data_IF_391493494259
#
_entry.id   IF_391493494259
#
_cell.length_a   1.000
_cell.length_b   1.000
_cell.length_c   1.000
_cell.angle_alpha   90.00
_cell.angle_beta   90.00
_cell.angle_gamma   90.00
#
_symmetry.space_group_name_H-M   'P 1'
#
loop_
_entity.id
_entity.type
_entity.pdbx_description
1 polymer ?
#
# COMPACT_ATOMS: atom_id res chain seq x y z
N UNK A 1 -55.38 46.85 -21.04
CA UNK A 1 -55.14 45.30 -20.90
C UNK A 1 -53.85 44.81 -20.60
N UNK A 2 -53.15 44.20 -19.39
CA UNK A 2 -51.38 44.48 -19.10
C UNK A 2 -51.15 42.99 -20.04
N UNK A 3 -50.30 43.32 -20.31
CA UNK A 3 -49.45 42.40 -21.28
C UNK A 3 -48.22 41.50 -20.55
N UNK A 4 -48.95 40.08 -20.16
CA UNK A 4 -48.16 38.71 -19.51
C UNK A 4 -46.96 38.21 -19.71
N UNK A 5 -45.98 38.53 -19.07
CA UNK A 5 -44.85 38.13 -19.30
C UNK A 5 -44.26 36.74 -18.97
N UNK A 6 -44.54 36.08 -19.47
CA UNK A 6 -44.32 34.56 -19.73
C UNK A 6 -42.44 34.11 -18.80
N UNK A 7 -42.43 34.06 -17.53
CA UNK A 7 -41.09 33.57 -17.28
C UNK A 7 -40.91 32.29 -17.69
N UNK A 8 -40.06 31.80 -18.13
CA UNK A 8 -39.23 30.88 -18.34
C UNK A 8 -38.72 30.10 -17.51
N UNK A 9 -39.18 29.41 -16.69
CA UNK A 9 -38.24 28.50 -15.53
C UNK A 9 -37.23 27.40 -16.08
N UNK A 10 -36.28 28.42 -16.08
CA UNK A 10 -34.74 27.61 -16.42
C UNK A 10 -34.69 25.63 -15.27
N UNK A 11 -35.06 24.69 -15.40
CA UNK A 11 -34.83 23.82 -14.46
C UNK A 11 -33.00 23.63 -14.68
N UNK A 12 -32.55 23.40 -13.88
CA UNK A 12 -31.00 23.49 -13.87
C UNK A 12 -31.12 21.88 -13.87
N UNK A 13 -30.74 21.22 -14.75
CA UNK A 13 -30.22 19.87 -14.74
C UNK A 13 -29.05 19.74 -13.36
N UNK A 14 -29.36 19.04 -12.52
CA UNK A 14 -28.44 18.60 -11.30
C UNK A 14 -27.82 17.35 -12.22
N UNK A 15 -26.34 17.84 -12.44
CA UNK A 15 -26.04 16.66 -12.85
C UNK A 15 -25.36 15.82 -11.67
N UNK A 16 -26.12 15.10 -11.16
CA UNK A 16 -25.76 13.62 -10.23
C UNK A 16 -24.91 12.31 -10.93
N UNK A 17 -23.36 13.11 -10.92
CA UNK A 17 -22.14 12.20 -11.27
C UNK A 17 -22.18 11.42 -10.13
N UNK A 18 -22.64 10.58 -9.98
CA UNK A 18 -22.14 8.86 -8.52
C UNK A 18 -20.46 8.83 -9.06
N UNK A 19 -19.44 9.40 -7.80
CA UNK A 19 -18.32 9.81 -7.67
C UNK A 19 -17.47 8.27 -7.28
N UNK A 20 -16.68 7.90 -8.23
CA UNK A 20 -16.13 6.40 -8.03
C UNK A 20 -15.32 6.20 -6.75
N UNK A 21 -15.80 5.33 -6.34
CA UNK A 21 -14.64 4.96 -4.85
C UNK A 21 -14.38 3.62 -5.16
N UNK A 22 -12.43 3.45 -4.94
CA UNK A 22 -11.70 1.98 -5.30
C UNK A 22 -11.93 2.19 -3.82
N UNK A 23 -11.61 0.37 -3.15
CA UNK A 23 -10.86 0.13 -2.25
C UNK A 23 -9.36 -0.56 -3.08
N UNK A 24 -8.56 0.04 -2.05
CA UNK A 24 -6.78 -0.24 -2.13
C UNK A 24 -6.35 -0.95 -0.69
N UNK A 25 -6.05 -2.42 -1.61
CA UNK A 25 -4.69 -2.75 -0.59
C UNK A 25 -3.48 -2.13 -0.84
N UNK A 26 -3.00 -1.51 0.26
CA UNK A 26 -1.80 -0.81 0.29
C UNK A 26 -0.43 -2.02 0.99
N UNK A 27 -0.34 -2.99 0.06
CA UNK A 27 0.62 -3.83 1.03
C UNK A 27 1.97 -3.84 1.08
N UNK A 28 3.30 -4.07 1.31
CA UNK A 28 4.37 -3.96 1.86
C UNK A 28 5.52 -4.42 0.73
N UNK A 29 4.79 -5.68 0.54
CA UNK A 29 4.89 -6.21 -0.87
C UNK A 29 4.80 -5.36 -2.02
N UNK A 30 3.59 -5.99 -2.19
CA UNK A 30 2.57 -5.74 -3.26
C UNK A 30 1.58 -4.89 -2.63
N UNK A 31 0.54 -4.14 -3.89
CA UNK A 31 -0.56 -3.56 -3.58
C UNK A 31 -1.65 -3.51 -4.50
N UNK A 32 -2.75 -3.53 -4.44
CA UNK A 32 -4.02 -3.91 -5.28
C UNK A 32 -5.06 -2.93 -5.47
N UNK A 33 -5.60 -2.55 -6.24
CA UNK A 33 -6.62 -1.65 -6.70
C UNK A 33 -8.06 -2.51 -7.16
N UNK A 34 -9.46 -2.22 -6.35
CA UNK A 34 -10.38 -2.80 -6.62
C UNK A 34 -11.73 -2.01 -6.78
N UNK A 35 -12.67 -2.17 -7.40
CA UNK A 35 -13.85 -1.54 -7.72
C UNK A 35 -14.93 -2.28 -7.61
N UNK A 36 -16.04 -2.02 -7.19
CA UNK A 36 -17.61 -2.32 -7.50
C UNK A 36 -18.26 -1.64 -8.97
N UNK A 37 -18.33 -3.33 -9.72
CA UNK A 37 -18.39 -2.97 -11.11
C UNK A 37 -19.78 -4.38 -10.90
N UNK A 38 -21.29 -3.61 -11.32
CA UNK A 38 -22.29 -4.64 -11.44
C UNK A 38 -22.84 -4.90 -10.39
N UNK A 39 -21.87 -4.29 -9.15
CA UNK A 39 -22.48 -5.22 -7.80
C UNK A 39 -21.66 -6.04 -7.42
N UNK A 40 -20.37 -6.42 -8.16
CA UNK A 40 -19.60 -7.64 -7.86
C UNK A 40 -18.30 -6.66 -7.58
N UNK A 41 -17.23 -7.16 -6.56
CA UNK A 41 -16.31 -6.66 -6.66
C UNK A 41 -14.91 -6.96 -7.37
N UNK A 42 -14.76 -6.47 -8.52
CA UNK A 42 -13.82 -6.60 -9.62
C UNK A 42 -12.42 -6.07 -8.98
N UNK A 43 -11.23 -7.22 -9.19
CA UNK A 43 -9.68 -6.44 -8.95
C UNK A 43 -9.54 -5.90 -10.58
N UNK A 44 -8.75 -4.32 -10.20
CA UNK A 44 -8.67 -3.68 -11.66
C UNK A 44 -6.94 -4.07 -12.04
N UNK A 45 -6.50 -4.65 -13.46
CA UNK A 45 -5.94 -4.82 -13.91
C UNK A 45 -4.83 -3.41 -14.27
N UNK A 46 -3.98 -3.62 -13.76
CA UNK A 46 -2.41 -2.16 -13.73
C UNK A 46 -2.35 -2.09 -14.98
N UNK A 47 -1.41 -1.21 -16.11
CA UNK A 47 -1.20 -1.01 -17.14
C UNK A 47 -0.02 -1.81 -17.92
N UNK A 48 0.89 -2.61 -16.86
CA UNK A 48 1.47 -3.80 -17.17
C UNK A 48 0.73 -5.08 -17.29
N UNK A 49 -1.04 -5.12 -17.17
CA UNK A 49 -0.92 -6.57 -17.03
C UNK A 49 -1.57 -7.40 -15.62
N UNK A 50 -0.83 -6.77 -14.75
CA UNK A 50 -0.98 -7.48 -13.31
C UNK A 50 -1.89 -7.47 -12.64
N UNK A 51 -2.86 -8.21 -11.74
CA UNK A 51 -3.77 -7.95 -10.53
C UNK A 51 -3.64 -7.31 -9.50
N UNK A 52 -2.04 -7.09 -9.19
CA UNK A 52 -1.14 -6.82 -8.21
C UNK A 52 -0.05 -5.77 -8.70
N UNK A 53 0.35 -4.53 -7.98
CA UNK A 53 1.08 -3.58 -8.18
C UNK A 53 2.38 -3.59 -7.01
N UNK A 54 4.10 -4.02 -7.62
CA UNK A 54 4.89 -3.64 -6.46
C UNK A 54 4.71 -2.84 -5.45
N UNK A 55 4.80 -2.40 -4.69
CA UNK A 55 4.62 -1.50 -3.67
C UNK A 55 6.21 -1.24 -3.95
N UNK A 56 6.83 -0.63 -4.79
CA UNK A 56 8.27 -0.24 -5.07
C UNK A 56 7.74 1.26 -5.96
N UNK A 57 9.33 2.10 -5.71
CA UNK A 57 8.92 3.01 -5.91
C UNK A 57 10.54 3.41 -6.41
N UNK A 58 10.92 4.45 -7.26
CA UNK A 58 12.07 4.20 -7.49
C UNK A 58 12.82 5.91 -8.16
N UNK A 59 13.73 6.54 -8.40
CA UNK A 59 13.74 7.90 -8.99
C UNK A 59 14.91 7.38 -9.86
N UNK A 60 15.24 8.10 -10.78
CA UNK A 60 16.12 8.11 -11.57
C UNK A 60 17.11 9.24 -11.75
N UNK A 61 18.45 9.14 -12.03
CA UNK A 61 19.10 9.98 -12.34
C UNK A 61 18.74 11.24 -13.48
N UNK A 62 17.35 11.28 -14.12
CA UNK A 62 17.00 12.13 -14.55
C UNK A 62 16.12 12.99 -13.93
N UNK A 63 15.58 12.39 -12.53
CA UNK A 63 14.39 12.90 -11.60
C UNK A 63 13.36 11.96 -12.33
N UNK A 64 12.98 11.22 -12.95
CA UNK A 64 11.86 10.52 -13.89
C UNK A 64 11.52 9.42 -12.23
N UNK A 65 10.23 9.28 -12.25
CA UNK A 65 9.59 8.78 -11.24
C UNK A 65 9.06 7.47 -11.66
N UNK A 66 9.95 6.18 -11.15
CA UNK A 66 9.17 4.86 -11.58
C UNK A 66 8.63 4.06 -10.26
N UNK A 67 7.35 3.61 -10.91
CA UNK A 67 6.63 3.14 -9.72
C UNK A 67 6.01 1.49 -10.22
N UNK A 68 6.02 0.71 -9.39
CA UNK A 68 5.71 -1.13 -9.76
C UNK A 68 6.66 -1.78 -10.37
N UNK A 69 6.41 -2.32 -11.59
CA UNK A 69 6.85 -3.20 -12.30
C UNK A 69 8.80 -3.00 -12.47
N UNK A 70 7.92 -1.51 -13.04
CA UNK A 70 9.17 -0.64 -13.67
C UNK A 70 9.95 -0.29 -12.49
N UNK A 71 9.75 0.18 -11.90
CA UNK A 71 11.22 0.45 -10.53
C UNK A 71 11.47 -0.93 -9.84
N UNK A 72 10.97 -2.15 -9.83
CA UNK A 72 11.20 -3.45 -9.56
C UNK A 72 12.68 -3.85 -9.97
N UNK A 73 12.19 -4.01 -11.71
CA UNK A 73 13.28 -4.25 -12.22
C UNK A 73 15.07 -3.39 -12.24
N UNK A 74 14.91 -2.37 -12.28
CA UNK A 74 15.82 -1.67 -11.78
C UNK A 74 16.80 -1.23 -10.44
N UNK A 75 16.36 -1.98 -9.46
CA UNK A 75 16.00 -2.17 -8.13
C UNK A 75 18.10 -2.42 -8.25
N UNK A 76 18.25 -3.40 -8.52
CA UNK A 76 19.96 -4.06 -8.96
C UNK A 76 21.06 -3.05 -9.21
N UNK A 77 20.61 -2.34 -10.16
CA UNK A 77 21.26 -1.14 -10.72
C UNK A 77 21.39 -0.05 -10.19
N UNK A 78 20.52 0.36 -9.39
CA UNK A 78 20.20 1.72 -8.36
C UNK A 78 19.36 1.62 -7.10
N UNK A 79 19.99 0.39 -6.46
CA UNK A 79 19.32 -0.21 -5.16
C UNK A 79 19.59 0.91 -3.99
N UNK A 80 20.30 2.17 -3.89
CA UNK A 80 20.25 3.62 -3.55
C UNK A 80 18.71 4.63 -3.30
N UNK A 81 17.92 4.22 -4.71
CA UNK A 81 17.78 5.01 -4.92
C UNK A 81 16.00 4.27 -5.81
N UNK A 82 16.40 3.08 -4.76
CA UNK A 82 14.44 1.99 -4.66
C UNK A 82 14.11 1.69 -3.67
N UNK A 83 12.87 2.28 -3.48
CA UNK A 83 12.24 2.12 -2.33
C UNK A 83 11.19 1.18 -2.35
N UNK A 84 11.45 0.03 -1.38
CA UNK A 84 10.53 -0.99 -1.12
C UNK A 84 10.55 -1.36 0.28
N UNK A 85 9.52 -2.35 0.62
CA UNK A 85 9.21 -2.48 2.29
C UNK A 85 9.11 -0.98 2.90
N UNK A 86 8.48 -0.60 2.29
CA UNK A 86 8.59 1.20 2.88
C UNK A 86 7.09 1.40 3.89
N UNK A 87 6.17 0.39 3.85
CA UNK A 87 5.36 0.33 5.02
C UNK A 87 5.84 -0.58 6.47
N UNK A 88 6.90 -0.72 6.18
CA UNK A 88 7.37 -1.18 7.72
C UNK A 88 8.28 0.14 8.06
N UNK A 89 8.29 1.44 7.56
CA UNK A 89 8.67 2.24 7.88
C UNK A 89 7.46 3.40 8.40
N UNK A 90 6.15 3.58 8.08
CA UNK A 90 5.25 4.69 7.81
C UNK A 90 4.65 4.96 9.50
N UNK A 91 4.89 5.91 9.63
CA UNK A 91 3.88 5.86 11.03
C UNK A 91 4.85 5.75 12.46
N UNK A 92 6.36 5.49 11.57
CA UNK A 92 7.03 4.40 13.03
C UNK A 92 8.77 6.09 13.21
N UNK A 93 8.93 5.96 14.73
CA UNK A 93 9.86 6.36 14.81
C UNK A 93 11.04 5.67 14.17
N UNK A 94 12.75 6.23 14.73
CA UNK A 94 13.77 6.10 14.17
C UNK A 94 14.29 4.56 15.06
N UNK A 95 14.17 5.07 16.52
CA UNK A 95 13.89 4.17 17.72
C UNK A 95 13.36 2.85 17.67
N UNK A 96 12.06 2.28 16.70
CA UNK A 96 11.15 1.37 16.42
C UNK A 96 11.71 0.60 14.80
N UNK A 97 12.72 1.08 14.53
CA UNK A 97 13.05 0.13 12.99
C UNK A 97 14.27 0.14 13.03
N UNK A 98 15.04 -0.25 14.12
CA UNK A 98 16.53 -0.24 14.04
C UNK A 98 17.11 -1.57 13.43
N UNK A 99 16.12 -2.89 13.10
CA UNK A 99 16.42 -4.01 12.39
C UNK A 99 15.99 -4.14 10.67
N UNK A 100 14.62 -3.02 11.04
CA UNK A 100 14.03 -3.14 9.08
C UNK A 100 15.32 -2.35 8.25
N UNK A 101 15.70 -0.84 8.91
CA UNK A 101 16.55 -0.22 8.56
C UNK A 101 18.05 -0.48 7.68
N UNK A 102 18.54 -1.52 8.34
CA UNK A 102 19.32 -2.51 8.05
C UNK A 102 19.11 -3.33 6.86
N UNK A 103 18.04 -4.11 6.85
CA UNK A 103 17.85 -5.14 6.06
C UNK A 103 17.00 -4.26 4.40
N UNK A 104 17.20 -3.12 4.51
CA UNK A 104 16.73 -2.27 3.08
C UNK A 104 18.31 -2.05 2.45
N UNK A 105 18.66 -1.58 1.20
CA UNK A 105 19.73 -1.23 0.63
C UNK A 105 19.88 0.39 0.50
N UNK A 106 18.77 1.31 0.42
CA UNK A 106 19.08 2.78 0.78
C UNK A 106 18.77 3.00 2.15
N UNK A 107 19.41 4.60 2.03
CA UNK A 107 19.38 4.92 3.36
C UNK A 107 18.23 5.56 4.57
N UNK A 108 17.82 5.15 5.76
CA UNK A 108 16.87 5.46 6.45
C UNK A 108 17.69 6.66 7.30
N UNK A 109 16.91 7.37 7.93
CA UNK A 109 17.73 8.36 8.67
C UNK A 109 16.01 9.14 9.37
N UNK A 110 16.51 9.93 10.25
CA UNK A 110 15.52 10.64 11.46
C UNK A 110 15.65 12.30 10.72
N UNK A 111 14.10 12.34 11.02
CA UNK A 111 14.22 14.11 11.37
C UNK A 111 13.14 14.35 12.39
N UNK A 112 13.26 15.34 13.89
CA UNK A 112 12.97 15.05 14.71
C UNK A 112 12.45 13.88 15.81
N UNK A 113 13.00 12.72 15.18
CA UNK A 113 12.83 11.45 15.76
C UNK A 113 11.71 10.42 14.93
N UNK A 114 11.18 10.93 13.75
CA UNK A 114 10.57 10.33 12.39
C UNK A 114 11.77 9.75 11.97
N UNK A 115 10.71 9.04 11.18
CA UNK A 115 11.76 8.26 9.86
C UNK A 115 11.42 9.00 8.60
N UNK A 116 12.83 8.77 8.06
CA UNK A 116 13.07 9.77 6.74
C UNK A 116 13.86 8.47 6.02
N UNK A 117 13.67 8.64 4.21
CA UNK A 117 14.34 7.75 3.70
C UNK A 117 15.26 8.76 2.78
N UNK A 118 16.16 8.83 2.68
CA UNK A 118 16.89 9.69 1.73
C UNK A 118 17.27 8.98 0.36
N UNK A 119 17.05 10.12 -0.64
CA UNK A 119 16.51 9.67 -2.22
C UNK A 119 18.01 10.39 -3.27
N UNK A 120 19.36 10.46 -2.86
CA UNK A 120 20.11 11.23 -3.61
C UNK A 120 19.55 11.58 -4.76
N UNK A 121 19.24 10.64 -5.65
CA UNK A 121 18.99 10.91 -7.12
C UNK A 121 17.80 12.67 -6.96
N UNK A 122 16.82 12.21 -6.11
CA UNK A 122 16.23 13.36 -5.64
C UNK A 122 16.65 14.95 -5.01
N UNK A 123 17.83 14.89 -4.93
CA UNK A 123 18.51 15.81 -3.70
C UNK A 123 17.81 15.69 -2.72
N UNK A 124 17.07 15.15 -2.30
CA UNK A 124 16.11 15.07 -0.98
C UNK A 124 16.10 14.20 -0.26
N UNK A 125 15.38 14.33 0.99
CA UNK A 125 14.53 13.24 2.25
C UNK A 125 13.32 12.66 2.16
N UNK A 126 12.53 12.04 2.20
CA UNK A 126 11.39 11.52 1.75
C UNK A 126 10.99 11.27 2.74
N UNK A 127 9.80 11.25 3.66
CA UNK A 127 8.74 10.78 5.12
C UNK A 127 8.10 9.41 3.89
N UNK A 128 7.58 8.15 4.84
CA UNK A 128 7.38 7.27 4.70
C UNK A 128 6.04 7.32 3.56
N UNK A 129 4.90 8.48 4.21
CA UNK A 129 3.97 8.61 3.09
C UNK A 129 4.25 9.29 2.18
N UNK A 130 4.76 10.12 1.50
CA UNK A 130 5.74 10.49 0.78
C UNK A 130 5.63 9.60 -0.44
N UNK A 131 6.44 8.18 -0.23
CA UNK A 131 6.99 7.12 -0.52
C UNK A 131 5.58 6.47 -1.08
N UNK A 132 4.95 6.14 -0.22
CA UNK A 132 3.92 5.39 -0.23
C UNK A 132 2.53 5.60 -1.18
N UNK A 133 2.27 7.72 -1.36
CA UNK A 133 1.98 8.18 -1.76
C UNK A 133 2.21 8.19 -3.31
N UNK A 134 3.26 7.38 -3.68
CA UNK A 134 3.54 7.27 -5.27
C UNK A 134 2.75 6.02 -6.16
N UNK A 135 2.90 4.87 -4.61
CA UNK A 135 2.09 4.10 -4.96
C UNK A 135 0.51 4.14 -5.24
N UNK A 136 0.22 4.52 -3.98
CA UNK A 136 -1.19 4.79 -4.62
C UNK A 136 -1.68 5.98 -5.72
N UNK A 137 -1.07 6.64 -6.11
CA UNK A 137 -0.81 7.25 -7.10
C UNK A 137 -1.03 6.46 -8.05
N UNK A 138 -0.18 5.50 -8.24
CA UNK A 138 -0.32 4.33 -9.60
C UNK A 138 -1.58 3.83 -9.70
N UNK A 139 -2.23 3.22 -8.68
CA UNK A 139 -2.95 2.17 -8.49
C UNK A 139 -4.25 3.20 -8.49
N UNK A 140 -4.47 4.52 -8.26
CA UNK A 140 -5.53 5.14 -8.94
C UNK A 140 -5.79 5.75 -10.31
N UNK A 141 -4.40 6.13 -10.78
CA UNK A 141 -3.87 6.32 -11.99
C UNK A 141 -4.56 5.03 -12.87
N UNK A 142 -3.97 3.73 -12.58
CA UNK A 142 -4.91 2.45 -13.54
C UNK A 142 -5.98 2.29 -13.21
N UNK A 143 -6.72 2.51 -11.78
CA UNK A 143 -8.14 2.56 -11.71
C UNK A 143 -8.68 3.78 -12.44
N UNK A 144 -8.25 4.86 -12.91
CA UNK A 144 -9.59 5.73 -13.31
C UNK A 144 -9.18 5.53 -14.76
N UNK A 145 -8.17 5.26 -15.26
CA UNK A 145 -8.04 4.55 -16.86
C UNK A 145 -8.76 3.68 -17.30
N UNK A 146 -8.96 2.35 -16.25
CA UNK A 146 -9.83 0.96 -16.34
C UNK A 146 -11.41 1.44 -16.43
N UNK A 147 -12.08 2.25 -15.24
CA UNK A 147 -13.07 2.74 -15.12
C UNK A 147 -13.44 4.07 -16.47
N UNK A 148 -12.80 4.26 -17.39
CA UNK A 148 -12.79 5.50 -17.59
C UNK A 148 -13.75 6.61 -17.02
N UNK A 149 -13.39 6.85 -15.92
CA UNK A 149 -13.56 8.21 -15.26
C UNK A 149 -12.65 8.71 -14.32
N UNK A 150 -12.97 9.71 -13.19
CA UNK A 150 -11.88 10.19 -12.49
C UNK A 150 -12.21 9.24 -10.80
N UNK A 151 -11.26 9.16 -10.33
CA UNK A 151 -11.05 7.98 -9.21
C UNK A 151 -10.30 9.36 -7.88
N UNK A 152 -11.03 9.62 -7.55
CA UNK A 152 -10.80 10.66 -5.87
C UNK A 152 -11.18 10.29 -4.54
N UNK A 153 -12.00 9.08 -4.37
CA UNK A 153 -11.99 8.64 -2.88
C UNK A 153 -11.66 7.31 -2.77
N UNK A 154 -11.38 6.84 -1.81
CA UNK A 154 -10.91 5.46 -1.45
C UNK A 154 -11.16 4.96 -0.24
N UNK A 155 -11.29 4.00 -0.12
CA UNK A 155 -11.23 3.08 1.29
C UNK A 155 -9.60 2.34 1.12
N UNK A 156 -9.05 2.81 2.28
CA UNK A 156 -7.61 1.67 2.33
C UNK A 156 -7.55 0.65 3.32
N UNK A 157 -6.70 0.22 2.84
CA UNK A 157 -6.43 -1.05 4.17
C UNK A 157 -5.37 -0.37 5.18
N UNK A 158 -5.01 -1.31 6.24
CA UNK A 158 -3.81 -1.05 6.80
C UNK A 158 -3.75 -2.81 7.72
N UNK A 159 -2.49 -3.45 8.72
CA UNK A 159 -2.78 -4.05 9.29
C UNK A 159 -3.72 -3.72 10.76
N UNK A 160 -4.45 -4.94 11.16
CA UNK A 160 -5.46 -4.68 12.35
C UNK A 160 -4.47 -4.16 13.55
N UNK A 161 -3.14 -4.38 13.48
CA UNK A 161 -2.09 -3.95 15.04
C UNK A 161 -1.55 -3.04 14.62
N UNK A 162 -2.16 -2.21 13.60
CA UNK A 162 -1.41 -0.49 13.28
C UNK A 162 -1.79 0.36 14.59
N UNK A 163 -0.97 0.83 15.00
CA UNK A 163 -1.41 2.15 16.07
C UNK A 163 -2.04 3.19 15.38
N UNK A 164 -2.59 4.34 16.02
CA UNK A 164 -3.17 5.41 15.91
C UNK A 164 -1.93 6.52 14.56
N UNK A 165 -1.03 5.93 15.08
CA UNK A 165 0.31 7.15 14.29
C UNK A 165 0.21 6.29 13.01
N UNK A 166 0.58 5.16 13.08
CA UNK A 166 0.53 4.10 11.78
C UNK A 166 -0.56 4.42 10.63
N UNK A 167 -2.24 4.36 11.18
CA UNK A 167 -3.20 4.64 10.60
C UNK A 167 -3.62 6.29 10.12
N UNK A 168 -2.84 7.14 10.49
CA UNK A 168 -2.81 8.47 10.59
C UNK A 168 -1.85 8.70 9.19
N UNK A 169 -0.79 7.88 9.46
CA UNK A 169 0.30 8.41 8.68
C UNK A 169 -0.13 7.25 7.12
N UNK A 170 -0.79 6.60 6.84
CA UNK A 170 -1.16 6.04 5.73
C UNK A 170 -2.64 6.58 5.48
N UNK A 171 -3.24 7.25 6.32
CA UNK A 171 -4.62 8.57 5.58
C UNK A 171 -3.90 9.52 5.20
N UNK A 172 -2.65 9.90 5.49
CA UNK A 172 -2.04 11.14 4.92
C UNK A 172 -1.38 10.68 3.66
N UNK A 173 -0.76 9.55 3.53
CA UNK A 173 -0.31 9.43 2.01
C UNK A 173 -1.42 8.66 0.96
N UNK A 174 -2.92 8.63 1.88
CA UNK A 174 -3.98 8.71 0.56
C UNK A 174 -3.99 10.61 0.54
N UNK A 175 -3.80 11.18 1.29
CA UNK A 175 -3.91 12.69 0.99
C UNK A 175 -3.51 13.82 -0.06
N UNK A 176 -2.15 12.94 0.14
CA UNK A 176 -0.52 13.21 -0.66
C UNK A 176 -1.10 12.75 -1.72
N UNK A 177 -1.47 11.56 -2.44
CA UNK A 177 -1.85 11.27 -3.43
C UNK A 177 -2.90 11.76 -4.32
N UNK A 178 -3.92 12.33 -3.26
CA UNK A 178 -4.69 13.42 -4.16
C UNK A 178 -6.13 12.33 -3.84
N UNK A 179 -6.14 11.77 -2.59
CA UNK A 179 -7.37 11.17 -2.31
C UNK A 179 -8.16 11.84 -1.20
N UNK A 180 -9.51 11.86 -1.62
CA UNK A 180 -10.51 12.00 -0.12
C UNK A 180 -10.17 10.21 0.51
N UNK A 181 -9.95 10.02 1.60
CA UNK A 181 -10.05 8.82 2.17
C UNK A 181 -10.98 8.63 2.93
N UNK A 182 -12.12 7.83 2.77
CA UNK A 182 -13.19 7.63 3.51
C UNK A 182 -12.79 6.77 4.67
N UNK A 183 -12.42 5.91 4.48
CA UNK A 183 -12.21 4.68 5.61
C UNK A 183 -11.06 4.69 5.38
N UNK A 184 -9.83 4.14 6.28
CA UNK A 184 -8.86 3.31 6.68
C UNK A 184 -9.92 1.83 7.16
N UNK A 185 -9.44 0.68 7.04
CA UNK A 185 -10.33 -0.42 7.07
C UNK A 185 -8.92 -1.48 7.58
N UNK A 186 -9.37 -2.49 8.57
CA UNK A 186 -7.94 -3.58 8.61
C UNK A 186 -7.87 -4.37 7.64
N UNK A 187 -7.16 -4.97 7.22
CA UNK A 187 -6.91 -6.17 6.42
C UNK A 187 -7.91 -7.51 6.48
N UNK A 188 -7.44 -7.90 7.64
CA UNK A 188 -8.35 -9.21 7.80
C UNK A 188 -10.12 -8.86 7.89
N UNK A 189 -10.19 -7.18 8.21
CA UNK A 189 -12.01 -7.02 8.18
C UNK A 189 -12.25 -7.25 6.51
N UNK A 190 -11.43 -6.24 5.97
CA UNK A 190 -11.18 -6.50 4.52
C UNK A 190 -11.31 -7.24 4.13
N UNK A 191 -10.78 -8.80 4.12
CA UNK A 191 -10.53 -10.36 3.79
C UNK A 191 -11.93 -11.04 4.08
N UNK A 192 -12.37 -10.84 5.24
CA UNK A 192 -13.20 -11.47 5.61
C UNK A 192 -14.90 -10.70 4.97
N UNK A 193 -14.59 -9.57 4.71
CA UNK A 193 -15.83 -9.01 3.71
C UNK A 193 -15.84 -9.82 2.36
N UNK A 194 -15.14 -9.63 1.88
CA UNK A 194 -14.73 -10.44 0.88
C UNK A 194 -15.12 -12.21 0.51
N UNK A 195 -14.47 -13.06 1.87
CA UNK A 195 -15.34 -14.08 2.01
C UNK A 195 -16.71 -14.41 2.06
N UNK A 196 -17.10 -13.36 3.08
CA UNK A 196 -18.64 -13.33 3.13
C UNK A 196 -19.63 -12.83 2.15
N UNK A 197 -19.38 -11.96 1.25
CA UNK A 197 -19.81 -11.30 0.29
C UNK A 197 -20.95 -11.53 -0.58
N UNK A 198 -21.17 -13.45 -0.21
CA UNK A 198 -22.32 -13.75 -1.04
C UNK A 198 -22.63 -15.18 0.14
N UNK A 199 -22.53 -14.81 1.56
CA UNK A 199 -22.67 -15.96 2.49
C UNK A 199 -23.84 -15.01 3.17
N UNK A 200 -25.02 -16.35 3.00
CA UNK A 200 -25.94 -15.92 4.04
C UNK A 200 -26.00 -16.53 5.29
N UNK A 201 -25.55 -17.70 5.82
CA UNK A 201 -25.23 -18.24 7.37
C UNK A 201 -24.18 -17.11 7.77
N UNK A 202 -25.01 -17.58 9.19
CA UNK A 202 -23.25 -16.49 9.99
C UNK A 202 -22.31 -18.19 10.34
N UNK A 203 -21.43 -17.61 10.01
CA UNK A 203 -20.34 -18.57 10.92
C UNK A 203 -19.52 -17.67 11.26
N UNK A 204 -18.47 -18.74 12.08
CA UNK A 204 -16.97 -18.10 13.12
C UNK A 204 -16.01 -18.02 12.06
N UNK A 205 -15.37 -16.88 11.96
CA UNK A 205 -13.96 -17.49 10.84
C UNK A 205 -12.69 -17.37 11.80
N UNK A 206 -11.64 -17.59 11.15
CA UNK A 206 -10.13 -17.10 11.67
C UNK A 206 -9.46 -16.72 10.44
N UNK A 207 -9.19 -15.49 10.58
CA UNK A 207 -8.46 -14.99 9.14
C UNK A 207 -7.15 -14.99 9.32
N UNK A 208 -6.21 -15.44 8.56
CA UNK A 208 -4.66 -16.05 8.97
C UNK A 208 -4.27 -14.82 8.00
N UNK A 209 -3.64 -13.78 8.08
CA UNK A 209 -3.05 -12.84 7.22
C UNK A 209 -1.46 -12.97 7.63
N UNK A 210 -0.31 -13.73 6.89
CA UNK A 210 0.87 -13.42 6.75
C UNK A 210 1.32 -13.24 5.23
N UNK A 211 1.80 -11.68 5.49
CA UNK A 211 2.42 -11.04 4.35
C UNK A 211 3.98 -10.40 4.20
N UNK A 212 3.97 -9.59 3.28
CA UNK A 212 5.61 -9.24 3.41
C UNK A 212 6.25 -8.32 4.43
N UNK A 213 5.57 -7.92 5.39
CA UNK A 213 5.97 -7.91 6.79
C UNK A 213 5.36 -7.56 7.86
N UNK A 214 4.38 -7.99 7.74
CA UNK A 214 2.60 -8.17 8.76
C UNK A 214 2.48 -9.33 8.97
N UNK A 215 1.95 -9.85 10.53
CA UNK A 215 1.40 -10.82 9.98
C UNK A 215 -0.05 -10.08 11.57
N UNK A 216 -1.10 -11.18 10.96
CA UNK A 216 -1.98 -10.51 11.59
C UNK A 216 -3.38 -12.22 11.66
N UNK A 217 -3.88 -12.50 12.76
CA UNK A 217 -4.95 -13.11 13.24
C UNK A 217 -5.87 -12.75 13.62
N UNK A 218 -7.01 -12.95 13.22
CA UNK A 218 -8.50 -12.79 13.67
C UNK A 218 -9.10 -13.44 13.69
N UNK A 219 -9.99 -13.58 14.99
CA UNK A 219 -11.42 -14.46 14.48
C UNK A 219 -12.51 -13.26 14.28
N UNK A 220 -13.59 -13.81 13.37
CA UNK A 220 -14.89 -12.94 12.84
C UNK A 220 -15.95 -13.75 12.96
N UNK A 221 -16.92 -13.35 13.58
CA UNK A 221 -18.26 -13.75 12.85
C UNK A 221 -18.81 -12.89 12.34
N UNK A 222 -19.09 -13.50 10.45
CA UNK A 222 -19.65 -12.70 9.41
C UNK A 222 -20.76 -13.71 9.24
N UNK A 223 -21.90 -13.33 8.54
CA UNK A 223 -22.71 -13.75 7.92
C UNK A 223 -23.74 -12.47 8.34
N UNK A 224 -24.86 -12.64 7.37
CA UNK A 224 -26.33 -12.05 7.45
C UNK A 224 -25.90 -10.10 7.44
N UNK A 225 -24.80 -9.95 6.65
CA UNK A 225 -24.08 -9.10 6.77
C UNK A 225 -23.66 -8.28 7.20
N UNK A 226 -23.58 -8.91 8.79
CA UNK A 226 -22.92 -8.68 10.10
C UNK A 226 -21.74 -9.19 9.99
N UNK A 227 -20.47 -8.24 10.76
CA UNK A 227 -19.25 -8.62 10.40
C UNK A 227 -18.51 -7.92 11.64
N UNK A 228 -18.04 -8.97 12.97
CA UNK A 228 -17.88 -8.76 13.74
C UNK A 228 -16.65 -9.23 14.45
N UNK A 229 -15.37 -8.44 14.70
CA UNK A 229 -14.06 -8.58 15.26
C UNK A 229 -14.16 -9.23 16.58
N UNK A 230 -14.32 -10.55 17.20
CA UNK A 230 -14.32 -11.26 18.48
C UNK A 230 -12.88 -10.97 18.75
N UNK A 231 -12.07 -11.03 18.15
CA UNK A 231 -10.77 -11.04 18.89
C UNK A 231 -9.46 -10.85 17.29
N UNK A 232 -8.07 -10.31 17.78
CA UNK A 232 -7.73 -10.13 17.05
C UNK A 232 -5.86 -9.93 17.69
N UNK A 233 -4.98 -10.49 16.84
CA UNK A 233 -3.45 -10.48 17.32
C UNK A 233 -2.56 -10.45 16.03
N UNK A 234 -1.65 -10.26 16.32
CA UNK A 234 -0.26 -10.15 14.93
C UNK A 234 1.09 -9.75 15.58
N UNK A 235 1.66 -9.62 14.67
CA UNK A 235 3.19 -9.31 14.63
C UNK A 235 3.07 -8.20 13.21
N UNK A 236 3.74 -6.57 13.47
CA UNK A 236 3.75 -5.86 12.76
C UNK A 236 5.33 -5.92 11.86
N UNK A 237 6.23 -6.26 12.52
CA UNK A 237 7.14 -6.26 12.25
C UNK A 237 7.41 -7.86 11.69
N UNK A 238 6.78 -8.71 11.10
CA UNK A 238 6.96 -10.24 11.06
C UNK A 238 5.98 -10.45 9.22
N UNK A 239 7.11 -10.69 8.63
CA UNK A 239 6.45 -11.05 7.10
C UNK A 239 7.30 -11.78 6.43
N UNK A 240 7.58 -11.95 4.82
CA UNK A 240 8.00 -12.14 3.85
C UNK A 240 9.60 -12.09 3.58
N UNK A 241 9.84 -10.31 3.71
CA UNK A 241 11.38 -10.06 3.56
C UNK A 241 12.15 -10.84 5.47
N UNK A 242 11.75 -11.04 6.68
CA UNK A 242 12.28 -11.81 7.69
C UNK A 242 12.92 -13.04 7.15
N UNK A 243 11.51 -13.95 6.46
CA UNK A 243 12.21 -15.17 5.59
C UNK A 243 13.17 -15.11 4.64
N UNK A 244 13.11 -14.04 3.67
CA UNK A 244 14.20 -13.57 2.51
C UNK A 244 15.78 -13.60 3.51
N UNK A 245 15.24 -12.41 4.44
CA UNK A 245 16.55 -12.26 5.31
C UNK A 245 17.30 -13.31 5.35
N UNK A 246 16.41 -14.43 5.83
CA UNK A 246 17.10 -15.71 6.92
C UNK A 246 17.85 -16.57 5.66
N UNK A 247 17.15 -16.90 4.74
CA UNK A 247 18.08 -17.18 3.61
C UNK A 247 18.91 -16.96 2.41
N UNK A 248 18.94 -14.96 2.53
CA UNK A 248 20.52 -14.53 2.33
C UNK A 248 21.39 -14.88 3.08
N UNK A 249 21.02 -14.40 4.54
CA UNK A 249 22.31 -14.73 5.51
C UNK A 249 22.37 -16.15 5.42
N UNK A 250 22.03 -16.98 5.48
CA UNK A 250 22.61 -18.58 4.99
C UNK A 250 23.09 -18.77 3.78
N UNK A 251 22.95 -17.82 2.85
CA UNK A 251 23.40 -18.08 1.21
C UNK A 251 25.16 -16.76 1.69
N UNK A 252 24.76 -16.27 2.11
CA UNK A 252 25.91 -15.10 2.11
C UNK A 252 26.74 -15.79 3.24
N UNK A 253 26.39 -16.43 4.05
CA UNK A 253 27.75 -17.47 5.14
C UNK A 253 28.38 -18.86 4.60
N UNK A 254 27.64 -19.25 3.81
CA UNK A 254 28.22 -19.98 3.18
C UNK A 254 28.67 -19.54 2.04
N UNK A 255 28.67 -18.81 1.20
CA UNK A 255 29.73 -18.36 0.10
C UNK A 255 30.97 -17.71 0.96
N UNK A 256 30.90 -16.97 1.81
CA UNK A 256 31.99 -16.80 2.87
C UNK A 256 32.87 -17.84 3.32
N UNK A 257 32.31 -19.26 3.67
CA UNK A 257 32.65 -20.25 3.82
C UNK A 257 33.33 -20.70 2.85
N UNK A 258 32.91 -20.83 1.75
CA UNK A 258 33.89 -21.34 0.70
C UNK A 258 34.25 -20.45 -0.24
N UNK A 259 34.26 -19.46 -0.49
CA UNK A 259 35.11 -18.78 -1.20
C UNK A 259 36.00 -17.72 -0.20
N UNK A 260 35.92 -17.14 0.64
CA UNK A 260 36.68 -16.46 1.67
C UNK A 260 36.07 -14.84 1.61
N UNK A 261 34.90 -14.25 0.90
CA UNK A 261 34.74 -13.59 0.35
C UNK A 261 33.06 -12.76 1.22
N UNK A 262 32.89 -11.72 1.81
CA UNK A 262 32.07 -11.25 2.55
C UNK A 262 31.01 -10.51 1.71
N UNK A 263 29.46 -10.89 0.96
CA UNK A 263 28.98 -10.31 0.05
C UNK A 263 27.91 -9.50 0.63
N UNK A 264 27.60 -9.44 2.00
CA UNK A 264 26.92 -8.24 2.55
C UNK A 264 27.26 -7.20 2.36
N UNK A 265 28.72 -6.84 2.57
CA UNK A 265 29.34 -5.64 2.34
C UNK A 265 28.99 -4.59 0.86
N UNK A 266 28.71 -5.89 0.20
CA UNK A 266 28.08 -5.32 -1.55
C UNK A 266 26.97 -5.43 -1.93
N UNK A 267 26.72 -3.91 -1.83
CA UNK A 267 24.94 -3.58 -1.80
C UNK A 267 24.26 -4.10 -3.46
N UNK A 268 25.26 -4.26 -4.06
CA UNK A 268 24.37 -4.51 -5.88
C UNK A 268 24.64 -6.47 -5.50
N UNK A 269 25.42 -7.12 -4.98
CA UNK A 269 25.34 -8.39 -4.28
C UNK A 269 24.40 -9.14 -3.59
N UNK A 270 24.13 -7.75 -2.93
CA UNK A 270 22.45 -8.25 -2.35
C UNK A 270 21.07 -8.15 -2.62
N UNK A 271 20.72 -7.93 -3.83
CA UNK A 271 20.03 -7.31 -4.82
C UNK A 271 19.46 -8.57 -5.72
#
# INVERSE_FOLDING_TARGET
>A
MKASRAGTSRRMAVNVRAEKVVGIDLGTTNSAVAAMEGGKPTIITNAEGGRTTPSVVAFTKTGDRLVGQIAKRQAVVNPENTFFSVKRFIGRRMTEVGSESKQVPYQVTEDGGNVKIKCPHAGKDFAPEEISAQVLRKLVADAAKFLNDKVEKAVITVPAYFNDSQRQATKDAGKIAGLEVLRIINEPTAASLAYGFDKKANETILVFDLGGGTFDVSVLEVGDGVFEVLSTSGDTHLGGDDFDKRIVDYLADEFRRTEGIELRKDRQALQ
#
